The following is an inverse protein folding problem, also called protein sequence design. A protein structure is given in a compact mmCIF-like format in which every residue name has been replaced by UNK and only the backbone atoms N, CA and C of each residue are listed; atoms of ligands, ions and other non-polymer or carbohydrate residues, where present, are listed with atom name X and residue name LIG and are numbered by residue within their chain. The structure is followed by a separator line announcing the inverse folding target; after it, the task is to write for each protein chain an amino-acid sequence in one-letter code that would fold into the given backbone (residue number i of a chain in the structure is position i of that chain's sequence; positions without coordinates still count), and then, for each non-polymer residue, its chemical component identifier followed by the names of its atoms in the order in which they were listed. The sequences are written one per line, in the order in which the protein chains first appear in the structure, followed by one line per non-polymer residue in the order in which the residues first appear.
data_IF_775872268181
#
_entry.id   IF_775872268181
#
_cell.length_a   1.000
_cell.length_b   1.000
_cell.length_c   1.000
_cell.angle_alpha   90.00
_cell.angle_beta   90.00
_cell.angle_gamma   90.00
#
_symmetry.space_group_name_H-M   'P 1'
#
loop_
_entity.id
_entity.type
_entity.pdbx_description
1 polymer ?
#
# COMPACT_ATOMS: atom_id res chain seq x y z
N UNK A 1 37.30 27.17 -5.52
CA UNK A 1 35.63 26.72 -5.45
C UNK A 1 34.66 27.72 -5.37
N UNK A 2 35.41 28.95 -4.17
CA UNK A 2 34.19 29.88 -4.53
C UNK A 2 33.86 30.85 -5.63
N UNK A 3 34.23 30.23 -6.75
CA UNK A 3 34.03 31.64 -8.29
C UNK A 3 32.73 30.65 -8.73
N UNK A 4 33.04 29.29 -8.57
CA UNK A 4 31.63 28.51 -9.20
C UNK A 4 30.64 28.77 -9.07
N UNK A 5 30.36 28.49 -7.45
CA UNK A 5 29.01 28.95 -7.10
C UNK A 5 28.49 30.58 -7.33
N UNK A 6 29.26 31.38 -7.02
CA UNK A 6 28.51 32.89 -7.53
C UNK A 6 28.63 33.07 -8.88
N UNK A 7 28.72 31.97 -9.84
CA UNK A 7 28.68 32.23 -11.44
C UNK A 7 27.86 31.08 -11.89
N UNK A 8 26.90 30.60 -11.13
CA UNK A 8 25.83 29.71 -11.26
C UNK A 8 24.90 29.71 -12.25
N UNK A 9 24.50 30.89 -12.60
CA UNK A 9 23.56 31.50 -13.56
C UNK A 9 24.65 32.29 -14.39
N UNK A 10 25.92 32.14 -14.70
CA UNK A 10 26.12 32.75 -15.53
C UNK A 10 26.65 32.23 -16.85
N UNK A 11 26.35 32.86 -18.06
CA UNK A 11 26.43 31.77 -19.42
C UNK A 11 28.04 32.29 -20.05
N UNK A 12 29.00 33.33 -19.62
CA UNK A 12 30.18 33.32 -19.71
C UNK A 12 30.95 32.33 -19.83
N UNK A 13 31.87 32.62 -21.10
CA UNK A 13 32.84 31.46 -21.41
C UNK A 13 32.21 30.56 -22.13
N UNK A 14 31.27 30.64 -22.52
CA UNK A 14 30.05 29.59 -22.88
C UNK A 14 29.16 29.56 -24.36
N UNK A 15 29.73 28.85 -25.05
CA UNK A 15 28.88 29.54 -26.34
C UNK A 15 27.28 28.58 -26.40
N UNK A 16 26.52 29.65 -26.94
CA UNK A 16 25.53 29.11 -27.39
C UNK A 16 25.07 28.22 -28.51
N UNK A 17 24.10 27.28 -28.03
CA UNK A 17 24.05 26.08 -29.38
C UNK A 17 23.33 27.01 -30.44
N UNK A 18 22.53 27.69 -30.50
CA UNK A 18 21.93 28.57 -31.07
C UNK A 18 22.58 30.06 -31.54
N UNK A 19 23.41 30.31 -32.57
CA UNK A 19 23.76 30.98 -33.43
C UNK A 19 24.07 31.45 -34.84
N UNK A 20 24.58 32.79 -35.21
CA UNK A 20 24.59 32.09 -36.42
C UNK A 20 26.10 31.91 -36.70
N UNK A 21 26.14 30.94 -37.70
CA UNK A 21 27.43 30.25 -37.57
C UNK A 21 27.66 28.71 -36.99
N UNK A 22 26.22 28.60 -36.64
CA UNK A 22 26.42 27.72 -35.42
C UNK A 22 26.93 26.24 -36.51
N UNK A 23 26.93 25.01 -35.73
CA UNK A 23 27.02 23.31 -36.30
C UNK A 23 25.82 22.88 -36.76
N UNK A 24 25.00 23.26 -36.16
CA UNK A 24 23.51 22.28 -35.84
C UNK A 24 22.63 22.79 -36.88
N UNK A 25 22.52 22.08 -37.52
CA UNK A 25 21.31 22.09 -38.58
C UNK A 25 20.07 22.68 -37.54
N UNK A 26 19.35 23.35 -38.73
CA UNK A 26 17.40 23.96 -37.68
C UNK A 26 16.68 22.55 -37.54
N UNK A 27 17.00 21.70 -38.76
CA UNK A 27 16.28 20.01 -38.07
C UNK A 27 16.60 19.57 -37.26
N UNK A 28 17.84 19.30 -37.01
CA UNK A 28 18.41 18.46 -35.39
C UNK A 28 18.23 19.51 -34.43
N UNK A 29 18.48 20.69 -34.18
CA UNK A 29 18.20 21.29 -33.31
C UNK A 29 17.13 21.27 -32.96
N UNK A 30 15.72 21.76 -33.73
CA UNK A 30 14.16 21.47 -33.63
C UNK A 30 13.80 20.26 -32.78
N UNK A 31 14.43 18.94 -33.39
CA UNK A 31 14.45 17.52 -33.11
C UNK A 31 14.70 17.50 -31.66
N UNK A 32 15.41 18.03 -31.54
CA UNK A 32 16.90 17.63 -30.17
C UNK A 32 15.61 18.52 -28.78
N UNK A 33 15.26 20.21 -28.85
CA UNK A 33 14.18 20.47 -28.02
C UNK A 33 13.40 19.78 -27.68
N UNK A 34 12.42 19.61 -29.43
CA UNK A 34 11.02 19.22 -28.81
C UNK A 34 11.22 17.64 -27.97
N UNK A 35 12.26 17.03 -28.32
CA UNK A 35 12.32 15.88 -27.07
C UNK A 35 12.35 16.23 -25.84
N UNK A 36 13.38 16.99 -26.05
CA UNK A 36 13.55 17.19 -24.40
C UNK A 36 12.42 18.28 -23.67
N UNK A 37 11.68 18.63 -24.16
CA UNK A 37 10.57 19.55 -24.04
C UNK A 37 9.73 18.19 -23.74
N UNK A 38 9.05 17.37 -24.56
CA UNK A 38 8.60 16.54 -24.45
C UNK A 38 8.36 15.49 -23.07
N UNK A 39 10.04 15.20 -22.85
CA UNK A 39 10.80 14.34 -22.17
C UNK A 39 10.12 15.28 -20.65
N UNK A 40 10.33 16.31 -20.26
CA UNK A 40 10.45 17.30 -19.12
C UNK A 40 8.85 17.19 -19.17
N UNK A 41 7.90 17.57 -19.96
CA UNK A 41 6.58 17.40 -20.24
C UNK A 41 6.12 16.26 -19.37
N UNK A 42 6.37 15.04 -20.21
CA UNK A 42 6.09 13.77 -19.25
C UNK A 42 6.43 13.56 -17.79
N UNK A 43 7.48 13.62 -17.63
CA UNK A 43 7.66 13.76 -16.48
C UNK A 43 7.27 14.58 -15.24
N UNK A 44 6.86 15.67 -15.98
CA UNK A 44 6.17 16.83 -14.72
C UNK A 44 4.47 16.32 -14.72
N UNK A 45 3.41 15.74 -15.66
CA UNK A 45 2.82 15.09 -16.19
C UNK A 45 2.48 13.75 -15.23
N UNK A 46 3.16 13.26 -14.95
CA UNK A 46 3.26 11.27 -14.02
C UNK A 46 3.11 12.44 -12.73
N UNK A 47 3.70 12.68 -11.95
CA UNK A 47 3.61 13.36 -10.79
C UNK A 47 2.48 13.86 -10.86
N UNK A 48 2.10 14.97 -11.56
CA UNK A 48 0.70 15.69 -11.25
C UNK A 48 -0.38 15.21 -11.14
N UNK A 49 -0.30 14.03 -12.07
CA UNK A 49 -1.55 13.24 -12.08
C UNK A 49 -1.94 12.48 -10.92
N UNK A 50 -0.44 11.91 -10.44
CA UNK A 50 -0.49 10.81 -8.97
C UNK A 50 -1.05 11.62 -8.12
N UNK A 51 -0.25 12.47 -7.66
CA UNK A 51 -0.80 13.97 -6.46
C UNK A 51 -2.43 14.57 -6.78
N UNK A 52 -2.87 14.54 -8.25
CA UNK A 52 -4.39 14.93 -8.27
C UNK A 52 -4.89 13.55 -7.78
N UNK A 53 -4.75 12.45 -7.84
CA UNK A 53 -5.48 11.34 -7.42
C UNK A 53 -5.55 11.49 -6.05
N UNK A 54 -4.00 11.32 -5.27
CA UNK A 54 -4.14 11.10 -4.39
C UNK A 54 -4.60 11.77 -3.29
N UNK A 55 -4.56 13.45 -3.76
CA UNK A 55 -5.51 14.31 -2.54
C UNK A 55 -6.84 14.23 -2.83
N UNK A 56 -7.26 13.66 -4.15
CA UNK A 56 -8.85 13.65 -4.51
C UNK A 56 -9.76 12.48 -3.57
N UNK A 57 -8.33 11.76 -3.87
CA UNK A 57 -8.85 10.13 -2.84
C UNK A 57 -8.50 10.05 -1.57
N UNK A 58 -9.57 10.86 -0.23
CA UNK A 58 -9.03 10.37 1.08
C UNK A 58 -8.90 9.30 1.56
N UNK A 59 -8.47 8.51 0.64
CA UNK A 59 -8.23 6.87 1.95
C UNK A 59 -7.38 6.19 1.06
N UNK A 60 -6.11 6.68 0.22
CA UNK A 60 -5.12 5.90 -0.19
C UNK A 60 -4.15 5.94 0.82
N UNK A 61 -3.31 4.84 1.69
CA UNK A 61 -2.43 5.16 2.22
C UNK A 61 -1.52 5.36 1.26
N UNK A 62 -0.79 6.84 1.11
CA UNK A 62 0.45 6.87 0.41
C UNK A 62 1.38 6.81 1.04
N UNK A 63 2.27 5.81 0.73
CA UNK A 63 3.36 5.53 1.77
C UNK A 63 4.73 7.06 1.10
N UNK A 64 5.22 7.26 2.59
CA UNK A 64 6.24 8.20 2.47
C UNK A 64 7.79 8.39 1.61
N UNK A 65 8.08 7.16 1.54
CA UNK A 65 8.74 7.35 0.51
C UNK A 65 8.85 7.59 -1.24
N UNK A 66 7.28 7.56 -1.79
CA UNK A 66 6.35 8.00 -2.81
C UNK A 66 6.61 9.35 -3.35
N UNK A 67 6.66 9.81 -2.73
CA UNK A 67 7.14 11.37 -2.22
C UNK A 67 8.22 11.96 -2.51
N UNK A 68 9.77 10.97 -2.61
CA UNK A 68 11.11 11.07 -2.55
C UNK A 68 11.12 10.85 -4.17
N UNK A 69 10.15 9.69 -4.74
CA UNK A 69 10.03 9.55 -5.98
C UNK A 69 9.63 10.11 -6.87
N UNK A 70 8.68 10.60 -6.15
CA UNK A 70 8.13 12.06 -7.31
C UNK A 70 9.27 12.86 -7.65
N UNK A 71 9.65 13.28 -6.40
CA UNK A 71 10.39 14.28 -6.41
C UNK A 71 11.78 13.91 -7.28
N UNK A 72 12.19 12.98 -6.89
CA UNK A 72 12.73 12.37 -8.20
C UNK A 72 12.57 12.59 -9.72
N UNK A 73 11.63 12.33 -10.13
CA UNK A 73 11.31 12.90 -11.33
C UNK A 73 11.28 13.93 -12.30
N UNK A 74 10.18 15.11 -10.85
CA UNK A 74 10.77 16.39 -11.30
C UNK A 74 12.22 17.46 -11.70
N UNK A 75 13.03 16.44 -10.54
CA UNK A 75 14.68 16.90 -10.94
C UNK A 75 15.07 16.48 -12.25
N UNK A 76 14.49 15.23 -12.49
CA UNK A 76 15.00 14.19 -13.73
C UNK A 76 14.25 15.06 -15.05
N UNK A 77 13.03 15.90 -15.06
CA UNK A 77 12.50 16.74 -15.94
C UNK A 77 13.18 17.84 -16.46
N UNK A 78 13.38 18.59 -14.84
CA UNK A 78 14.36 19.90 -14.94
C UNK A 78 15.62 19.92 -15.46
N UNK A 79 16.12 18.16 -15.82
CA UNK A 79 17.58 18.48 -16.50
C UNK A 79 17.21 18.58 -17.98
N UNK A 80 16.40 17.48 -18.21
CA UNK A 80 15.76 18.07 -20.31
C UNK A 80 15.53 19.56 -20.49
N UNK A 81 14.61 20.48 -19.25
CA UNK A 81 14.34 21.92 -19.37
C UNK A 81 15.19 22.40 -19.45
N UNK A 82 16.61 22.50 -19.10
CA UNK A 82 17.50 23.04 -18.85
C UNK A 82 18.48 22.46 -19.93
N UNK A 83 18.40 21.53 -20.13
CA UNK A 83 19.45 21.35 -21.70
C UNK A 83 18.50 21.37 -23.19
N UNK A 84 17.46 21.70 -23.09
CA UNK A 84 16.29 22.85 -24.19
C UNK A 84 16.27 24.52 -23.75
N UNK A 85 16.67 24.88 -23.00
CA UNK A 85 16.80 26.38 -22.48
C UNK A 85 18.61 26.40 -23.31
N UNK A 86 19.38 25.40 -22.84
CA UNK A 86 20.86 25.56 -23.15
C UNK A 86 21.09 25.93 -24.67
N UNK A 87 19.79 26.19 -25.38
CA UNK A 87 20.07 26.25 -26.58
C UNK A 87 20.70 27.63 -26.91
N UNK A 88 19.56 28.94 -26.23
CA UNK A 88 19.62 30.25 -25.89
C UNK A 88 20.26 31.21 -24.95
N UNK A 89 20.36 29.98 -23.95
CA UNK A 89 21.45 30.40 -22.47
C UNK A 89 21.98 29.26 -22.00
N UNK A 90 23.33 29.26 -22.06
CA UNK A 90 24.12 28.25 -21.35
C UNK A 90 24.55 28.40 -20.29
N UNK A 91 23.84 27.75 -19.61
CA UNK A 91 23.71 27.96 -18.25
C UNK A 91 24.20 26.52 -17.64
N UNK A 92 24.85 25.72 -18.03
CA UNK A 92 25.70 24.87 -17.93
C UNK A 92 26.24 24.53 -16.77
N UNK A 93 26.97 25.35 -15.75
CA UNK A 93 26.88 25.29 -14.70
C UNK A 93 25.78 24.62 -13.90
N UNK A 94 24.85 25.97 -13.68
CA UNK A 94 23.15 24.71 -13.15
C UNK A 94 23.00 23.57 -13.61
N UNK A 95 22.79 23.48 -14.56
CA UNK A 95 22.72 21.87 -15.56
C UNK A 95 23.53 21.03 -15.30
N UNK A 96 25.07 21.17 -15.10
CA UNK A 96 25.81 20.27 -14.26
C UNK A 96 25.24 20.06 -12.88
N UNK A 97 25.14 20.96 -12.09
CA UNK A 97 24.65 20.92 -10.66
C UNK A 97 23.25 19.63 -10.45
N UNK A 98 22.64 20.07 -11.38
CA UNK A 98 21.16 19.29 -11.55
C UNK A 98 21.38 18.27 -11.77
N UNK A 99 21.94 18.41 -12.75
CA UNK A 99 22.65 16.38 -12.95
C UNK A 99 23.15 15.67 -11.73
N UNK A 100 24.19 16.38 -11.79
CA UNK A 100 24.75 15.61 -10.45
C UNK A 100 23.87 15.03 -9.23
N UNK A 101 23.14 16.34 -8.79
CA UNK A 101 21.91 15.28 -7.99
C UNK A 101 21.31 14.50 -8.31
N UNK A 102 20.61 14.81 -9.76
CA UNK A 102 19.92 13.51 -10.24
C UNK A 102 20.55 12.25 -10.25
N UNK A 103 21.84 12.40 -10.18
CA UNK A 103 22.40 11.20 -10.39
C UNK A 103 22.89 10.54 -9.19
N UNK A 104 22.72 11.35 -7.93
CA UNK A 104 23.13 10.78 -6.69
C UNK A 104 21.73 10.43 -6.79
N UNK A 105 20.17 11.08 -6.46
CA UNK A 105 19.55 10.42 -6.00
C UNK A 105 18.73 8.87 -6.79
N UNK A 106 19.13 9.06 -8.42
CA UNK A 106 19.12 8.07 -8.99
C UNK A 106 19.60 6.56 -7.99
N UNK A 107 20.78 6.36 -8.50
CA UNK A 107 22.47 5.57 -7.39
C UNK A 107 21.95 5.33 -5.78
N UNK A 108 21.47 6.33 -5.20
CA UNK A 108 20.74 6.58 -3.80
C UNK A 108 19.18 5.44 -4.12
N UNK A 109 18.69 5.52 -4.90
CA UNK A 109 17.42 4.76 -4.83
C UNK A 109 17.59 2.99 -5.10
N UNK A 110 18.59 3.17 -6.26
CA UNK A 110 18.86 2.16 -6.55
C UNK A 110 19.80 0.91 -5.44
N UNK A 111 20.48 1.69 -4.98
CA UNK A 111 21.45 1.05 -3.57
C UNK A 111 20.15 1.15 -2.32
N UNK A 112 18.60 1.75 -2.19
CA UNK A 112 17.97 1.51 -1.22
C UNK A 112 17.01 0.28 -1.98
N UNK A 113 16.64 0.53 -3.35
CA UNK A 113 15.98 -0.98 -3.50
C UNK A 113 16.72 -2.33 -4.04
N UNK A 114 17.79 -2.36 -3.54
CA UNK A 114 18.64 -3.09 -4.12
C UNK A 114 18.48 -4.66 -2.88
N UNK A 115 18.46 -3.94 -1.34
CA UNK A 115 18.22 -5.13 -0.37
C UNK A 115 17.17 -5.38 -0.01
N UNK A 116 16.03 -4.29 -1.13
CA UNK A 116 14.57 -5.01 -0.82
C UNK A 116 14.32 -6.18 -2.09
N UNK A 117 14.85 -6.42 -3.10
CA UNK A 117 14.79 -7.45 -4.01
C UNK A 117 14.73 -8.82 -3.75
N UNK A 118 15.73 -9.50 -2.97
CA UNK A 118 15.57 -10.99 -2.34
C UNK A 118 14.36 -11.46 -0.57
N UNK A 119 13.93 -10.23 -0.63
CA UNK A 119 12.50 -10.27 0.03
C UNK A 119 10.87 -10.28 -0.27
N UNK A 120 11.28 -9.85 -1.83
CA UNK A 120 10.28 -9.74 -2.87
C UNK A 120 9.94 -11.21 -3.13
N UNK A 121 10.97 -11.45 -3.79
CA UNK A 121 11.14 -12.54 -3.92
C UNK A 121 10.70 -14.08 -2.89
N UNK A 122 11.12 -13.90 -1.97
CA UNK A 122 10.80 -14.43 -0.86
C UNK A 122 9.37 -14.50 -0.31
N UNK A 123 8.58 -13.91 -0.78
CA UNK A 123 7.00 -13.24 -0.37
C UNK A 123 6.46 -14.79 -0.84
N UNK A 124 5.66 -15.17 -0.13
CA UNK A 124 5.18 -17.02 -0.34
C UNK A 124 4.45 -16.49 -1.65
N UNK A 125 4.61 -17.15 -3.03
CA UNK A 125 3.89 -17.33 -4.09
C UNK A 125 2.77 -17.39 -3.81
N UNK A 126 1.58 -16.69 -4.81
CA UNK A 126 0.15 -16.31 -4.58
C UNK A 126 -0.23 -17.62 -4.29
N UNK A 127 0.26 -18.54 -5.21
CA UNK A 127 0.06 -19.83 -5.23
C UNK A 127 -0.70 -20.25 -3.41
N UNK A 128 0.59 -20.30 -2.66
CA UNK A 128 0.89 -20.60 -1.46
C UNK A 128 -0.61 -20.13 -0.32
N UNK A 129 -0.47 -18.67 -1.19
CA UNK A 129 -0.92 -17.89 -0.24
C UNK A 129 -3.02 -18.14 -0.75
N UNK A 130 -3.29 -18.43 -1.70
CA UNK A 130 -4.52 -18.94 -2.30
C UNK A 130 -4.59 -20.31 -1.22
N UNK A 131 -3.96 -21.69 -1.43
CA UNK A 131 -3.87 -22.15 -0.82
C UNK A 131 -4.12 -22.35 0.63
N UNK A 132 -3.55 -21.52 1.43
CA UNK A 132 -3.59 -21.27 2.77
C UNK A 132 -5.25 -20.92 2.97
N UNK A 133 -5.69 -19.98 2.05
CA UNK A 133 -6.99 -19.48 2.24
C UNK A 133 -7.87 -20.56 1.45
N UNK A 134 -7.80 -21.09 0.87
CA UNK A 134 -8.75 -22.65 0.16
C UNK A 134 -8.50 -23.41 1.94
N UNK A 135 -7.60 -23.64 2.38
CA UNK A 135 -7.77 -24.77 3.53
C UNK A 135 -8.10 -23.97 4.87
N UNK A 136 -8.06 -22.63 4.96
CA UNK A 136 -8.94 -22.13 6.27
C UNK A 136 -10.18 -22.07 5.89
N UNK A 137 -11.13 -21.81 4.54
CA UNK A 137 -12.01 -22.06 4.30
C UNK A 137 -12.66 -23.31 4.26
N UNK A 138 -12.35 -24.22 4.11
CA UNK A 138 -12.42 -25.62 4.15
C UNK A 138 -12.71 -26.13 5.65
N UNK A 139 -11.36 -25.84 6.50
CA UNK A 139 -11.77 -25.79 7.97
C UNK A 139 -12.68 -25.20 8.61
N UNK A 140 -13.01 -24.20 8.44
CA UNK A 140 -14.30 -23.29 8.71
C UNK A 140 -15.98 -23.92 8.35
N UNK A 141 -15.81 -24.68 7.11
CA UNK A 141 -16.91 -24.69 6.72
C UNK A 141 -16.95 -26.44 7.32
N UNK A 142 -16.00 -27.04 7.30
CA UNK A 142 -16.14 -28.66 8.21
C UNK A 142 -16.52 -28.06 9.59
N UNK A 143 -16.02 -27.23 10.28
CA UNK A 143 -16.32 -26.91 12.06
C UNK A 143 -17.73 -26.38 11.60
N UNK A 144 -18.44 -25.48 10.91
CA UNK A 144 -19.88 -25.28 10.93
C UNK A 144 -20.67 -26.06 10.67
N UNK A 145 -20.06 -27.23 9.83
CA UNK A 145 -21.22 -28.74 9.75
C UNK A 145 -21.23 -29.44 10.97
N UNK A 146 -20.08 -29.58 11.64
CA UNK A 146 -20.05 -30.08 12.68
C UNK A 146 -20.80 -29.95 13.65
N UNK A 147 -20.68 -28.38 14.00
CA UNK A 147 -21.62 -27.59 15.06
C UNK A 147 -23.29 -27.32 14.87
N UNK A 148 -23.63 -27.44 13.40
CA UNK A 148 -24.96 -27.45 13.02
C UNK A 148 -25.34 -29.08 13.29
N UNK A 149 -24.70 -30.18 12.93
CA UNK A 149 -24.65 -31.64 13.33
C UNK A 149 -24.93 -31.74 14.76
N UNK A 150 -24.28 -31.34 15.93
CA UNK A 150 -24.40 -31.61 16.89
C UNK A 150 -25.38 -30.56 17.66
N UNK A 151 -25.88 -29.39 16.99
CA UNK A 151 -26.96 -28.64 17.67
C UNK A 151 -28.08 -29.66 17.42
N UNK A 152 -28.32 -29.69 15.26
CA UNK A 152 -29.82 -30.95 15.57
C UNK A 152 -29.55 -32.12 16.10
N UNK A 153 -28.63 -32.47 16.75
CA UNK A 153 -28.93 -34.25 17.44
C UNK A 153 -29.19 -33.38 18.86
N UNK A 154 -28.78 -32.49 19.29
CA UNK A 154 -28.88 -32.38 21.23
C UNK A 154 -30.70 -31.75 20.58
N UNK A 155 -31.04 -31.35 19.74
CA UNK A 155 -32.13 -30.52 20.13
C UNK A 155 -33.28 -31.61 19.89
N UNK A 156 -32.81 -32.93 18.84
CA UNK A 156 -33.81 -34.09 18.81
C UNK A 156 -34.07 -34.95 19.53
N UNK A 157 -32.94 -34.60 20.99
CA UNK A 157 -33.20 -35.72 22.07
C UNK A 157 -34.27 -35.75 22.50
N UNK A 158 -35.06 -36.53 23.09
CA UNK A 158 -36.17 -36.96 23.87
C UNK A 158 -35.60 -36.88 25.68
N UNK A 159 -34.53 -35.81 25.63
CA UNK A 159 -33.91 -35.97 26.67
C UNK A 159 -33.63 -34.46 27.18
N UNK A 160 -33.29 -33.96 28.40
CA UNK A 160 -33.37 -32.67 29.31
C UNK A 160 -31.82 -32.52 29.03
N UNK A 161 -31.09 -31.82 28.25
CA UNK A 161 -29.50 -31.64 27.82
C UNK A 161 -29.01 -30.18 28.09
N UNK A 162 -28.13 -29.95 29.17
CA UNK A 162 -27.39 -28.97 29.16
C UNK A 162 -26.05 -29.14 29.68
N UNK A 163 -25.47 -27.98 29.80
CA UNK A 163 -24.19 -27.76 29.68
C UNK A 163 -24.04 -26.79 30.76
N UNK A 164 -22.74 -26.83 31.79
CA UNK A 164 -22.40 -26.05 32.78
C UNK A 164 -21.35 -25.73 32.84
N UNK A 165 -20.82 -24.38 33.32
CA UNK A 165 -19.38 -24.01 33.38
C UNK A 165 -19.06 -24.77 34.76
N UNK A 166 -17.58 -24.81 35.73
CA UNK A 166 -17.12 -24.99 36.52
C UNK A 166 -17.62 -24.60 38.14
N UNK A 167 -18.17 -23.75 37.83
CA UNK A 167 -19.46 -22.88 38.99
C UNK A 167 -20.78 -23.58 38.88
N UNK A 168 -21.02 -23.87 38.12
CA UNK A 168 -22.15 -24.98 38.15
C UNK A 168 -23.44 -23.90 37.40
N UNK A 169 -23.12 -22.97 36.19
CA UNK A 169 -23.71 -22.12 35.82
C UNK A 169 -24.30 -22.38 34.24
N UNK A 170 -25.34 -22.43 33.90
CA UNK A 170 -25.96 -23.14 32.37
C UNK A 170 -25.23 -22.06 31.67
N UNK A 171 -24.29 -22.88 30.55
CA UNK A 171 -23.99 -22.39 29.68
C UNK A 171 -24.45 -22.71 27.81
N UNK A 172 -25.33 -24.04 28.40
CA UNK A 172 -26.14 -23.95 26.93
C UNK A 172 -26.96 -25.15 27.49
N UNK A 173 -28.09 -24.86 26.34
CA UNK A 173 -29.24 -26.21 26.67
C UNK A 173 -30.38 -26.46 25.51
N UNK A 174 -30.60 -27.26 25.64
CA UNK A 174 -31.56 -27.79 24.34
C UNK A 174 -32.98 -26.98 24.66
N UNK A 175 -33.63 -27.24 23.96
CA UNK A 175 -35.44 -26.21 23.66
C UNK A 175 -36.04 -27.39 24.55
N UNK A 176 -35.90 -28.71 24.70
CA UNK A 176 -36.84 -29.12 25.46
C UNK A 176 -36.33 -29.21 27.03
N UNK A 177 -35.32 -28.77 27.58
CA UNK A 177 -35.28 -28.44 28.77
C UNK A 177 -35.74 -26.75 28.90
N UNK A 178 -35.22 -26.09 28.02
CA UNK A 178 -36.34 -24.71 28.39
C UNK A 178 -37.69 -24.67 28.41
N UNK A 179 -38.26 -26.01 27.62
CA UNK A 179 -39.93 -26.15 27.81
C UNK A 179 -40.44 -26.05 29.06
N UNK A 180 -38.87 -27.53 29.56
CA UNK A 180 -39.54 -28.41 30.91
C UNK A 180 -39.74 -27.51 32.00
N UNK A 181 -38.73 -26.18 32.14
CA UNK A 181 -38.35 -25.11 32.83
C UNK A 181 -39.43 -24.10 32.58
N UNK A 182 -39.93 -23.80 31.41
CA UNK A 182 -40.97 -22.87 31.05
C UNK A 182 -40.29 -21.66 30.89
N UNK A 183 -38.85 -21.56 30.62
CA UNK A 183 -38.33 -20.42 30.31
C UNK A 183 -37.41 -20.32 29.25
N UNK A 184 -37.30 -19.11 28.63
CA UNK A 184 -36.23 -19.22 27.38
C UNK A 184 -35.04 -19.13 27.38
N UNK A 185 -33.89 -19.56 26.85
CA UNK A 185 -32.34 -20.16 26.91
C UNK A 185 -32.08 -19.08 27.46
N UNK A 186 -32.20 -17.71 26.90
CA UNK A 186 -31.75 -16.48 27.61
C UNK A 186 -31.73 -16.43 29.06
N UNK A 187 -32.94 -16.82 29.70
CA UNK A 187 -33.35 -16.19 31.03
C UNK A 187 -32.68 -17.38 31.87
N UNK A 188 -31.95 -18.70 31.39
CA UNK A 188 -31.48 -19.71 31.43
C UNK A 188 -29.83 -19.62 32.32
N UNK A 189 -29.31 -19.28 30.86
CA UNK A 189 -27.65 -19.10 30.86
C UNK A 189 -27.31 -17.78 31.86
N UNK A 190 -26.32 -18.21 32.55
CA UNK A 190 -25.51 -17.87 33.62
C UNK A 190 -25.95 -17.91 34.64
N UNK A 191 -27.10 -18.66 34.84
CA UNK A 191 -27.92 -19.30 36.28
C UNK A 191 -27.45 -20.74 36.70
N UNK A 192 -27.60 -20.62 38.26
CA UNK A 192 -27.59 -22.06 38.54
C UNK A 192 -28.70 -22.69 39.56
N UNK A 193 -28.88 -23.83 39.30
CA UNK A 193 -29.90 -25.00 40.04
C UNK A 193 -30.50 -24.20 40.73
N UNK A 194 -29.85 -23.64 41.92
CA UNK A 194 -30.25 -23.24 42.83
C UNK A 194 -31.49 -21.56 42.70
N UNK A 195 -31.24 -21.13 41.33
CA UNK A 195 -32.03 -20.35 41.34
C UNK A 195 -33.19 -20.50 40.75
N UNK A 196 -33.51 -21.78 40.23
CA UNK A 196 -34.70 -22.16 39.91
C UNK A 196 -35.21 -23.67 40.48
N UNK A 197 -34.23 -24.13 41.24
CA UNK A 197 -35.33 -25.59 42.08
C UNK A 197 -34.68 -25.16 44.09
N UNK A 198 -35.89 -25.27 44.88
CA UNK A 198 -35.34 -25.58 46.44
C UNK A 198 -33.99 -26.24 46.42
N UNK A 199 -32.79 -26.27 48.01
CA UNK A 199 -32.32 -26.73 48.09
C UNK A 199 -32.41 -28.39 48.46
N UNK A 200 -33.38 -28.82 48.61
CA UNK A 200 -33.43 -30.34 48.10
C UNK A 200 -33.47 -31.10 47.26
N UNK A 201 -33.73 -29.99 45.86
CA UNK A 201 -33.82 -30.63 44.57
C UNK A 201 -33.33 -29.78 43.21
N UNK A 202 -32.39 -29.29 43.87
CA UNK A 202 -31.12 -28.69 43.15
C UNK A 202 -29.87 -29.35 43.11
#
# INVERSE_FOLDING_TARGET
MGDFWSRLLETEGFDRRWHEGSPWSPTMGLAYIAADLATWVALALIPALIIINVVRRKKMSFPPWLWWFLAFLVVGGAVHLLDALSFWWPVYRLALVVKVVMAILSWGTVMALFPLLPQWMARKSDAEFQAQVVEHQQTQAALREQEAAYKSLVEGLPLNVFRKDLRGRFIDANKLFCETLGKPLDAIIGKTDFDFFPAQQA
#
